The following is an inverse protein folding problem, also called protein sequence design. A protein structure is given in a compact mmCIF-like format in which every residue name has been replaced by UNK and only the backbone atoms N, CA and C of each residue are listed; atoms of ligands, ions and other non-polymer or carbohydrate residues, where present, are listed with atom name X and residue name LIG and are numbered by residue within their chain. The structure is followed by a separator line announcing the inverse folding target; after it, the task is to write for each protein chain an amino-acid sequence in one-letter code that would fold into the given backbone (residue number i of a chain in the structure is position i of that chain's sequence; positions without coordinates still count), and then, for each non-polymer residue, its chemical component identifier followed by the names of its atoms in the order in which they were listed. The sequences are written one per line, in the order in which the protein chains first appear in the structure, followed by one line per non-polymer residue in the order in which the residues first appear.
data_IF_775848923584
#
_entry.id   IF_775848923584
#
_cell.length_a   1.000
_cell.length_b   1.000
_cell.length_c   1.000
_cell.angle_alpha   90.00
_cell.angle_beta   90.00
_cell.angle_gamma   90.00
#
_symmetry.space_group_name_H-M   'P 1'
#
loop_
_entity.id
_entity.type
_entity.pdbx_description
1 polymer ?
#
# COMPACT_ATOMS: atom_id res chain seq x y z
N UNK A 1 -3.90 -7.71 16.09
CA UNK A 1 -2.96 -8.45 15.25
C UNK A 1 -1.61 -8.56 14.88
N UNK A 2 -0.16 -7.73 15.71
CA UNK A 2 0.80 -7.30 14.51
C UNK A 2 1.40 -8.02 13.82
N UNK A 3 1.22 -8.09 12.39
CA UNK A 3 2.61 -9.30 12.08
C UNK A 3 3.47 -9.32 11.83
N UNK A 4 4.28 -10.23 12.40
CA UNK A 4 5.70 -9.88 13.42
C UNK A 4 6.68 -10.89 12.24
N UNK A 5 7.71 -10.16 11.36
CA UNK A 5 8.50 -11.37 10.45
C UNK A 5 9.02 -11.64 10.99
N UNK A 6 9.34 -13.36 10.91
CA UNK A 6 9.79 -14.43 11.50
C UNK A 6 11.30 -14.63 10.92
N UNK A 7 11.84 -14.15 9.97
CA UNK A 7 12.97 -14.01 9.06
C UNK A 7 13.40 -12.87 10.01
N UNK A 8 13.25 -11.89 9.42
CA UNK A 8 13.75 -10.63 10.33
C UNK A 8 14.21 -10.14 11.91
N UNK A 9 12.97 -10.80 12.26
CA UNK A 9 12.59 -10.58 14.17
C UNK A 9 12.28 -9.25 14.10
N UNK A 10 10.99 -8.83 13.24
CA UNK A 10 10.99 -7.37 13.47
C UNK A 10 9.03 -6.90 13.09
N UNK A 11 8.86 -6.25 13.37
CA UNK A 11 7.10 -6.21 13.01
C UNK A 11 7.13 -5.62 11.61
N UNK A 12 5.84 -6.11 10.86
CA UNK A 12 5.35 -5.88 9.67
C UNK A 12 4.57 -4.66 9.99
N UNK A 13 5.57 -3.82 9.34
CA UNK A 13 4.84 -1.80 9.25
C UNK A 13 4.51 -1.40 8.26
N UNK A 14 4.76 -2.20 6.76
CA UNK A 14 4.56 -1.35 5.39
C UNK A 14 4.03 -1.86 4.90
N UNK A 15 2.58 -1.52 4.41
CA UNK A 15 1.43 -2.01 3.68
C UNK A 15 1.75 -1.57 2.37
N UNK A 16 1.51 -2.92 1.97
CA UNK A 16 1.14 -3.32 0.53
C UNK A 16 0.19 -4.58 0.21
N UNK A 17 -0.28 -4.02 -1.16
CA UNK A 17 -1.22 -5.09 -1.63
C UNK A 17 -0.88 -6.49 -1.35
N UNK A 18 -1.85 -7.32 -1.06
CA UNK A 18 -2.01 -8.82 -0.81
C UNK A 18 -0.37 -9.51 -2.29
N UNK A 19 -0.67 -8.82 -3.24
CA UNK A 19 -0.10 -9.44 -4.18
C UNK A 19 1.37 -9.51 -4.23
N UNK A 20 1.52 -8.04 -3.77
CA UNK A 20 3.01 -7.72 -2.96
C UNK A 20 3.53 -8.81 -2.13
N UNK A 21 2.76 -8.60 -1.61
CA UNK A 21 2.90 -9.02 0.11
C UNK A 21 3.48 -11.01 -0.01
N UNK A 22 3.06 -11.68 -1.33
CA UNK A 22 2.71 -12.52 -1.58
C UNK A 22 3.83 -13.02 -2.35
N UNK A 23 4.26 -12.14 -2.95
CA UNK A 23 6.06 -12.40 -4.05
C UNK A 23 7.29 -12.20 -2.68
N UNK A 24 6.53 -10.97 -1.77
CA UNK A 24 7.93 -10.96 -0.68
C UNK A 24 8.01 -11.90 -0.35
N UNK A 25 7.06 -12.62 0.57
CA UNK A 25 7.01 -14.03 1.51
C UNK A 25 7.34 -15.03 0.59
N UNK A 26 7.37 -15.14 -0.80
CA UNK A 26 7.68 -16.16 -1.88
C UNK A 26 9.63 -16.02 -1.78
N UNK A 27 10.23 -15.04 -1.71
CA UNK A 27 11.17 -14.55 -2.18
C UNK A 27 11.28 -14.42 -3.61
N UNK A 28 10.11 -14.38 -4.39
CA UNK A 28 9.98 -14.26 -5.46
C UNK A 28 10.44 -12.03 -6.04
N UNK A 29 10.82 -11.82 -7.26
CA UNK A 29 10.93 -10.81 -7.89
C UNK A 29 9.75 -10.23 -7.99
N UNK A 30 9.71 -8.82 -7.06
CA UNK A 30 7.89 -8.66 -7.44
C UNK A 30 7.79 -8.13 -8.93
N UNK A 31 7.28 -8.97 -9.77
CA UNK A 31 6.87 -9.04 -11.12
C UNK A 31 5.99 -7.80 -11.68
N UNK A 32 6.28 -6.70 -12.67
CA UNK A 32 5.33 -5.79 -12.81
C UNK A 32 5.65 -4.72 -12.26
N UNK A 33 4.72 -3.20 -12.86
CA UNK A 33 5.16 -2.15 -12.02
C UNK A 33 3.86 -1.98 -11.08
N UNK A 34 4.58 -1.60 -10.03
CA UNK A 34 4.97 -1.17 -8.91
C UNK A 34 4.12 0.42 -9.02
N UNK A 35 2.98 0.73 -7.97
CA UNK A 35 2.57 1.89 -8.30
C UNK A 35 2.28 2.45 -6.15
N UNK A 36 1.99 3.65 -6.24
CA UNK A 36 2.13 3.97 -5.32
C UNK A 36 0.54 4.67 -4.69
N UNK A 37 0.26 4.42 -3.89
CA UNK A 37 -1.15 4.67 -2.66
C UNK A 37 -0.75 5.92 -1.47
N UNK A 38 -0.84 7.14 -1.53
CA UNK A 38 -0.95 7.96 -0.55
C UNK A 38 -2.45 8.37 0.18
N UNK A 39 -2.68 7.48 1.51
CA UNK A 39 -3.90 7.37 1.88
C UNK A 39 -3.73 8.83 3.18
N UNK A 40 -4.25 10.17 3.25
CA UNK A 40 -3.96 10.93 4.11
C UNK A 40 -5.50 11.31 4.93
N UNK A 41 -4.90 10.93 5.81
CA UNK A 41 -5.60 11.07 7.18
C UNK A 41 -5.58 13.12 7.63
N UNK A 42 -6.49 12.93 8.89
CA UNK A 42 -6.12 14.27 9.46
C UNK A 42 -4.94 14.25 10.39
N UNK A 43 -4.07 13.02 10.65
CA UNK A 43 -2.65 12.88 11.63
C UNK A 43 -2.16 12.24 10.65
N UNK A 44 -2.07 11.68 10.05
CA UNK A 44 -0.87 11.14 8.82
C UNK A 44 -1.33 10.81 7.63
N UNK A 45 0.06 10.55 6.97
CA UNK A 45 -0.45 10.68 5.19
C UNK A 45 0.72 8.87 5.32
N UNK A 46 -0.46 8.02 4.83
CA UNK A 46 0.53 6.99 5.11
C UNK A 46 0.64 6.31 3.35
N UNK A 47 1.75 6.33 3.22
CA UNK A 47 2.48 5.68 2.16
C UNK A 47 1.92 3.98 1.93
N UNK A 48 1.39 3.73 0.67
CA UNK A 48 1.31 2.11 0.64
C UNK A 48 1.64 1.44 -0.91
N UNK A 49 2.09 0.67 -0.86
CA UNK A 49 3.15 0.20 -2.31
C UNK A 49 1.61 -1.17 -2.81
N UNK A 50 1.52 -0.60 -4.15
CA UNK A 50 0.55 -1.91 -4.08
C UNK A 50 0.90 -2.06 -6.30
N UNK A 51 0.04 -3.44 -6.25
CA UNK A 51 0.86 -3.83 -7.74
C UNK A 51 -0.49 -2.93 -8.72
N UNK A 52 -0.10 -3.29 -10.10
CA UNK A 52 -0.72 -2.40 -11.27
C UNK A 52 -2.07 -3.19 -10.97
N UNK A 53 -2.22 -4.28 -11.46
CA UNK A 53 -3.82 -4.59 -11.44
C UNK A 53 -4.46 -4.08 -10.17
N UNK A 54 -4.42 -4.19 -8.72
CA UNK A 54 -4.83 -3.71 -7.77
C UNK A 54 -5.44 -1.97 -8.27
N UNK A 55 -4.12 -1.41 -8.64
CA UNK A 55 -3.94 -0.34 -9.10
C UNK A 55 -4.93 0.29 -9.92
N UNK A 56 -5.03 -0.56 -11.34
CA UNK A 56 -5.74 0.08 -12.13
C UNK A 56 -7.69 -0.45 -12.03
N UNK A 57 -7.58 -1.47 -10.58
CA UNK A 57 -9.12 -2.04 -10.21
C UNK A 57 -9.61 -0.66 -10.09
N UNK A 58 -8.76 0.41 -9.22
CA UNK A 58 -9.95 1.26 -8.48
C UNK A 58 -9.53 2.85 -8.65
N UNK A 59 -8.30 2.88 -9.97
CA UNK A 59 -7.64 3.68 -10.39
C UNK A 59 -7.80 4.06 -12.15
N UNK A 60 -8.94 3.58 -12.79
CA UNK A 60 -8.79 3.32 -13.65
C UNK A 60 -8.37 4.32 -14.73
N UNK A 61 -7.37 4.27 -15.54
CA UNK A 61 -7.26 5.52 -16.62
C UNK A 61 -6.08 6.36 -16.00
N UNK A 62 -5.54 5.98 -15.14
CA UNK A 62 -4.55 6.95 -14.50
C UNK A 62 -3.82 6.21 -14.67
N UNK A 63 -2.99 7.59 -15.16
CA UNK A 63 -1.30 7.02 -15.70
C UNK A 63 -0.02 7.53 -14.82
N UNK A 64 -0.12 8.23 -14.19
CA UNK A 64 0.49 8.67 -13.14
C UNK A 64 1.13 6.98 -11.99
N UNK A 65 2.08 6.91 -11.59
CA UNK A 65 2.52 6.13 -10.96
C UNK A 65 2.39 6.57 -9.55
N UNK A 66 1.47 7.32 -9.06
CA UNK A 66 0.82 7.47 -7.68
C UNK A 66 -0.49 8.29 -7.78
N UNK A 67 -1.54 7.45 -6.50
CA UNK A 67 -2.24 8.55 -6.18
C UNK A 67 -2.29 8.83 -4.98
N UNK A 68 -3.23 10.11 -4.57
CA UNK A 68 -3.17 10.59 -3.08
C UNK A 68 -4.53 10.31 -3.03
N UNK A 69 -5.63 9.61 -1.82
CA UNK A 69 -6.99 9.48 -1.61
C UNK A 69 -6.85 10.36 -0.07
N UNK A 70 -8.50 11.02 0.05
CA UNK A 70 -8.18 11.22 1.40
C UNK A 70 -8.94 10.98 2.12
N UNK A 71 -8.47 10.07 3.55
CA UNK A 71 -9.24 9.34 4.62
C UNK A 71 -10.37 10.27 5.17
N UNK A 72 -11.20 9.96 5.94
CA UNK A 72 -12.44 10.76 6.91
C UNK A 72 -11.29 12.04 6.84
N UNK A 73 -11.93 13.30 6.91
CA UNK A 73 -11.50 14.66 7.67
C UNK A 73 -12.71 15.26 8.80
N UNK A 74 -12.05 14.36 9.90
CA UNK A 74 -13.49 14.59 10.67
C UNK A 74 -13.49 16.06 11.52
N UNK A 75 -13.11 17.06 11.16
CA UNK A 75 -13.19 18.02 11.59
C UNK A 75 -13.91 19.10 10.16
N UNK A 76 -13.70 18.30 8.95
CA UNK A 76 -14.45 19.34 8.13
C UNK A 76 -16.23 18.62 7.77
N UNK A 77 -16.17 17.46 8.53
CA UNK A 77 -17.23 16.25 8.72
C UNK A 77 -17.51 15.90 7.22
N UNK A 78 -16.43 16.00 6.22
CA UNK A 78 -16.49 15.28 4.66
C UNK A 78 -16.60 13.89 4.78
N UNK A 79 -17.11 13.04 3.82
CA UNK A 79 -16.86 11.85 3.32
C UNK A 79 -16.21 11.71 2.62
N UNK A 80 -15.07 12.01 2.47
CA UNK A 80 -13.90 11.55 1.56
C UNK A 80 -13.61 10.13 1.44
N UNK A 81 -13.34 9.83 0.30
CA UNK A 81 -13.22 8.51 -0.48
C UNK A 81 -13.10 7.19 0.90
N UNK A 82 -14.06 7.38 1.74
CA UNK A 82 -13.72 6.47 2.82
C UNK A 82 -13.94 4.98 2.83
N UNK A 83 -15.05 4.47 1.51
CA UNK A 83 -15.65 3.38 1.58
C UNK A 83 -14.58 2.90 -0.03
N UNK A 84 -13.66 3.51 -0.54
CA UNK A 84 -12.77 3.60 -1.11
C UNK A 84 -11.50 3.00 -0.82
N UNK A 85 -11.10 3.54 0.71
CA UNK A 85 -9.77 3.51 1.45
C UNK A 85 -10.20 2.02 2.20
N UNK A 86 -11.06 1.76 2.77
CA UNK A 86 -11.91 0.56 3.41
C UNK A 86 -11.74 -0.32 2.57
N UNK A 87 -12.24 -0.40 0.59
CA UNK A 87 -12.02 -1.40 -0.14
C UNK A 87 -10.66 -1.71 -0.39
N UNK A 88 -9.89 -0.37 -0.49
CA UNK A 88 -8.47 -0.66 -0.90
C UNK A 88 -7.80 -1.58 0.65
N UNK A 89 -8.17 -1.38 1.75
CA UNK A 89 -7.17 -1.90 2.89
C UNK A 89 -7.69 -3.06 3.26
N UNK A 90 -8.47 -3.61 2.71
CA UNK A 90 -9.07 -5.22 2.60
C UNK A 90 -8.25 -5.65 1.49
N UNK A 91 -7.81 -5.30 0.62
CA UNK A 91 -6.81 -6.07 0.18
C UNK A 91 -5.15 -5.74 0.17
N UNK A 92 -4.96 -4.68 1.08
CA UNK A 92 -3.75 -4.61 1.93
C UNK A 92 -3.44 -5.88 2.60
N UNK A 93 -2.09 -5.73 3.09
CA UNK A 93 -1.23 -7.36 3.72
C UNK A 93 -0.42 -5.76 4.16
N UNK A 94 0.50 -6.41 5.17
CA UNK A 94 2.29 -6.03 5.78
C UNK A 94 2.67 -7.24 5.17
N UNK A 95 4.27 -5.91 5.05
CA UNK A 95 5.74 -7.12 5.33
C UNK A 95 6.34 -5.84 6.59
N UNK A 96 7.62 -6.59 6.75
CA UNK A 96 8.55 -5.67 6.91
C UNK A 96 10.07 -5.26 5.99
N UNK A 97 10.33 -4.28 6.82
CA UNK A 97 11.41 -3.58 6.26
C UNK A 97 12.29 -3.81 5.15
N UNK A 98 12.45 -5.26 5.87
CA UNK A 98 14.11 -5.86 5.35
C UNK A 98 13.36 -7.10 4.00
N UNK A 99 12.26 -7.54 3.99
CA UNK A 99 11.52 -8.44 2.72
C UNK A 99 10.86 -7.57 1.85
N UNK A 100 10.78 -6.20 1.77
CA UNK A 100 10.85 -5.70 0.88
C UNK A 100 11.58 -4.94 0.30
N UNK A 101 11.76 -5.46 -0.75
CA UNK A 101 13.06 -5.34 -1.53
C UNK A 101 12.57 -3.44 -2.14
N UNK A 102 14.01 -3.03 -1.68
CA UNK A 102 14.08 -1.47 -1.63
C UNK A 102 13.51 -1.38 -3.25
N UNK A 103 12.50 -1.13 -3.83
CA UNK A 103 12.38 -0.35 -4.81
C UNK A 103 13.65 0.30 -5.56
N UNK A 104 14.15 -0.10 -6.53
CA UNK A 104 15.76 0.31 -7.10
C UNK A 104 15.16 1.96 -7.39
N UNK A 105 15.17 2.68 -6.91
CA UNK A 105 15.22 4.11 -6.92
C UNK A 105 16.32 4.61 -7.69
N UNK A 106 15.73 4.52 -9.23
CA UNK A 106 16.59 4.64 -10.49
C UNK A 106 16.51 6.32 -9.95
N UNK A 107 17.29 7.06 -9.73
CA UNK A 107 17.33 8.67 -9.48
C UNK A 107 17.50 9.08 -10.81
#
# INVERSE_FOLDING_TARGET
MFLFCHKHKIPHIFPVSKQVAQWVSNGEEIKGNIRYIYIESTEEIRKTIIDNALFEKYFPGIKENSVTIKDRNKPLREMNDRLLVRKITQELSSVCRQCLPRPAITG
#
